data_IF_987416832310
#
_entry.id   IF_987416832310
#
_cell.length_a   1.000
_cell.length_b   1.000
_cell.length_c   1.000
_cell.angle_alpha   90.00
_cell.angle_beta   90.00
_cell.angle_gamma   90.00
#
_symmetry.space_group_name_H-M   'P 1'
#
loop_
_entity.id
_entity.type
_entity.pdbx_description
1 polymer ?
#
# COMPACT_ATOMS: atom_id res chain seq x y z
N UNK A 1 -36.41 -16.59 -47.64
CA UNK A 1 -34.95 -16.28 -47.44
C UNK A 1 -35.36 -15.66 -46.18
N UNK A 2 -35.51 -16.68 -44.85
CA UNK A 2 -35.70 -15.76 -43.40
C UNK A 2 -34.45 -15.42 -43.06
N UNK A 3 -34.75 -13.93 -42.84
CA UNK A 3 -33.03 -13.51 -41.92
C UNK A 3 -32.96 -13.97 -40.37
N UNK A 4 -32.19 -14.60 -39.87
CA UNK A 4 -32.03 -15.03 -38.74
C UNK A 4 -31.16 -14.14 -38.19
N UNK A 5 -32.04 -12.98 -37.41
CA UNK A 5 -31.19 -11.85 -36.88
C UNK A 5 -30.69 -12.96 -35.55
N UNK A 6 -29.79 -13.28 -35.44
CA UNK A 6 -29.18 -13.71 -33.83
C UNK A 6 -28.66 -12.47 -33.37
N UNK A 7 -29.97 -12.35 -32.43
CA UNK A 7 -29.87 -11.47 -31.11
C UNK A 7 -28.84 -12.20 -30.66
N UNK A 8 -27.87 -11.90 -30.23
CA UNK A 8 -27.36 -12.63 -28.85
C UNK A 8 -27.37 -11.44 -27.75
N UNK A 9 -29.11 -12.28 -26.84
CA UNK A 9 -29.23 -11.84 -25.89
C UNK A 9 -28.12 -11.44 -24.70
N UNK A 10 -27.33 -10.17 -24.66
CA UNK A 10 -25.89 -9.81 -23.96
C UNK A 10 -27.30 -9.71 -22.79
N UNK A 11 -27.15 -10.10 -21.71
CA UNK A 11 -27.85 -10.38 -20.02
C UNK A 11 -26.61 -9.16 -19.57
N UNK A 12 -27.16 -8.27 -19.19
CA UNK A 12 -26.30 -7.61 -17.82
C UNK A 12 -26.98 -7.64 -16.90
N UNK A 13 -25.70 -7.66 -15.70
CA UNK A 13 -26.38 -8.36 -14.27
C UNK A 13 -25.49 -7.15 -13.64
N UNK A 14 -26.52 -6.72 -12.29
CA UNK A 14 -26.37 -5.88 -11.68
C UNK A 14 -25.07 -5.70 -10.62
N UNK A 15 -25.21 -7.33 -10.52
CA UNK A 15 -23.60 -7.35 -9.48
C UNK A 15 -22.85 -9.21 -10.25
N UNK A 16 -21.81 -9.04 -9.57
CA UNK A 16 -20.87 -10.25 -10.14
C UNK A 16 -21.46 -11.48 -9.38
N UNK A 17 -22.53 -11.11 -8.24
CA UNK A 17 -23.10 -12.06 -7.47
C UNK A 17 -24.31 -12.35 -8.27
N UNK A 18 -24.95 -11.82 -8.91
CA UNK A 18 -26.22 -11.64 -9.76
C UNK A 18 -25.95 -12.43 -11.11
N UNK A 19 -24.86 -12.45 -11.18
CA UNK A 19 -23.66 -13.16 -12.35
C UNK A 19 -24.11 -14.71 -12.40
N UNK A 20 -23.15 -14.66 -11.01
CA UNK A 20 -22.77 -16.21 -11.10
C UNK A 20 -24.27 -16.79 -10.60
N UNK A 21 -25.35 -16.28 -9.77
CA UNK A 21 -26.48 -17.17 -9.14
C UNK A 21 -27.55 -17.23 -10.30
N UNK A 22 -27.26 -16.28 -11.57
CA UNK A 22 -28.38 -16.50 -13.09
C UNK A 22 -27.52 -17.47 -13.60
N UNK A 23 -26.00 -17.98 -14.13
CA UNK A 23 -25.54 -18.76 -14.10
C UNK A 23 -25.09 -19.66 -13.81
N UNK A 24 -25.98 -20.23 -12.54
CA UNK A 24 -25.27 -21.09 -11.71
C UNK A 24 -24.02 -21.67 -11.42
N UNK A 25 -23.00 -20.44 -11.09
CA UNK A 25 -21.57 -20.83 -10.26
C UNK A 25 -21.85 -20.59 -8.97
N UNK A 26 -20.81 -20.65 -8.76
CA UNK A 26 -20.55 -20.94 -7.41
C UNK A 26 -20.06 -19.67 -6.99
N UNK A 27 -20.07 -18.98 -5.77
CA UNK A 27 -19.89 -17.64 -5.38
C UNK A 27 -18.31 -17.58 -4.74
N UNK A 28 -17.80 -16.85 -5.52
CA UNK A 28 -16.66 -16.40 -4.74
C UNK A 28 -16.03 -16.86 -3.46
N UNK A 29 -15.07 -17.21 -3.05
CA UNK A 29 -15.14 -17.50 -1.62
C UNK A 29 -15.07 -16.13 -0.95
N UNK A 30 -15.23 -15.77 0.06
CA UNK A 30 -15.24 -14.62 0.97
C UNK A 30 -14.82 -15.13 2.18
N UNK A 31 -14.23 -13.82 2.98
CA UNK A 31 -13.84 -14.26 4.38
C UNK A 31 -15.07 -13.65 4.85
N UNK A 32 -15.36 -14.82 5.95
CA UNK A 32 -16.84 -14.75 7.00
C UNK A 32 -16.37 -14.56 8.30
N UNK A 33 -16.70 -13.13 8.77
CA UNK A 33 -16.62 -13.34 10.45
C UNK A 33 -17.66 -12.24 10.91
N UNK A 34 -18.03 -12.66 12.20
CA UNK A 34 -18.94 -11.01 13.19
C UNK A 34 -18.02 -9.68 12.69
N UNK A 35 -18.70 -8.74 11.69
CA UNK A 35 -18.19 -7.48 12.17
C UNK A 35 -18.43 -6.55 12.70
N UNK A 36 -19.30 -7.09 13.46
CA UNK A 36 -19.70 -6.35 14.56
C UNK A 36 -18.85 -6.04 15.81
N UNK A 37 -17.94 -6.69 16.31
CA UNK A 37 -16.36 -7.23 16.73
C UNK A 37 -15.64 -6.21 16.60
N UNK A 38 -15.40 -5.99 15.24
CA UNK A 38 -14.78 -4.81 14.86
C UNK A 38 -14.89 -3.21 15.54
N UNK A 39 -13.61 -3.09 16.40
CA UNK A 39 -14.19 -1.58 16.82
C UNK A 39 -13.90 -0.57 15.69
N UNK A 40 -15.07 0.32 15.36
CA UNK A 40 -15.34 0.69 14.15
C UNK A 40 -14.28 2.52 14.21
N UNK A 41 -13.95 3.00 15.61
CA UNK A 41 -13.52 4.30 15.55
C UNK A 41 -11.79 3.59 15.34
N UNK A 42 -11.19 2.27 15.97
CA UNK A 42 -9.89 2.07 15.30
C UNK A 42 -9.67 1.74 13.98
N UNK A 43 -10.72 0.99 14.04
CA UNK A 43 -10.50 0.57 12.34
C UNK A 43 -10.90 1.96 11.09
N UNK A 44 -11.47 3.12 11.34
CA UNK A 44 -11.12 4.39 10.58
C UNK A 44 -10.34 5.05 10.72
N UNK A 45 -9.56 5.12 11.65
CA UNK A 45 -8.33 5.40 12.24
C UNK A 45 -7.17 4.74 11.87
N UNK A 46 -7.19 3.79 11.81
CA UNK A 46 -5.94 2.81 10.93
C UNK A 46 -6.26 2.93 9.98
N UNK A 47 -7.24 2.62 9.06
CA UNK A 47 -7.82 2.68 7.47
C UNK A 47 -7.27 4.65 7.44
N UNK A 48 -7.18 5.50 7.80
CA UNK A 48 -6.87 6.59 7.50
C UNK A 48 -4.96 6.97 7.53
N UNK A 49 -4.89 6.73 8.44
CA UNK A 49 -3.25 6.28 8.32
C UNK A 49 -2.67 5.29 7.29
N UNK A 50 -3.61 4.15 6.79
CA UNK A 50 -3.19 3.51 5.35
C UNK A 50 -3.62 4.34 4.12
N UNK A 51 -4.45 5.15 4.23
CA UNK A 51 -4.51 6.32 2.80
C UNK A 51 -3.68 6.93 3.20
N UNK A 52 -2.83 7.63 4.19
CA UNK A 52 -2.00 8.58 4.36
C UNK A 52 -0.84 8.05 3.23
N UNK A 53 -0.50 6.56 3.87
CA UNK A 53 0.89 5.79 3.07
C UNK A 53 0.23 5.75 2.04
N UNK A 54 -0.81 5.50 1.76
CA UNK A 54 -0.98 5.13 -0.26
C UNK A 54 -1.07 6.45 -1.29
N UNK A 55 -1.17 7.37 -0.61
CA UNK A 55 -1.19 8.88 -0.55
C UNK A 55 0.23 9.32 -1.06
N UNK A 56 1.27 8.85 -0.09
CA UNK A 56 2.55 8.92 -0.06
C UNK A 56 3.63 8.03 -1.64
N UNK A 57 3.07 6.78 -1.31
CA UNK A 57 3.46 5.88 -2.14
C UNK A 57 3.16 6.59 -3.77
N UNK A 58 1.65 6.71 -3.61
CA UNK A 58 1.58 7.40 -5.16
C UNK A 58 2.26 8.46 -5.67
N UNK A 59 2.62 9.32 -4.61
CA UNK A 59 3.29 10.66 -4.88
C UNK A 59 4.87 10.51 -5.13
N UNK A 60 5.32 9.23 -4.50
CA UNK A 60 6.94 8.91 -4.39
C UNK A 60 6.93 8.38 -6.08
N UNK A 61 6.12 6.87 -6.21
CA UNK A 61 6.08 6.81 -7.60
C UNK A 61 6.32 7.80 -8.41
N UNK A 62 4.85 8.85 -8.39
CA UNK A 62 5.08 9.69 -9.77
C UNK A 62 6.23 10.24 -9.91
N UNK A 63 7.24 10.69 -8.49
CA UNK A 63 8.51 11.29 -8.48
C UNK A 63 9.77 10.93 -8.95
N UNK A 64 10.11 9.89 -8.40
CA UNK A 64 11.15 8.70 -8.18
C UNK A 64 11.37 7.48 -9.11
N UNK A 65 10.23 6.99 -9.35
CA UNK A 65 10.36 5.77 -10.33
C UNK A 65 10.43 5.57 -11.53
N UNK A 66 9.60 6.80 -12.32
CA UNK A 66 10.13 6.51 -13.99
C UNK A 66 11.37 7.20 -13.83
N UNK A 67 12.13 6.96 -15.32
CA UNK A 67 13.51 7.20 -15.71
C UNK A 67 13.34 9.12 -15.81
N UNK A 68 11.92 9.39 -16.62
CA UNK A 68 11.98 10.51 -16.91
C UNK A 68 11.61 11.92 -15.81
N UNK A 69 10.76 11.31 -14.87
CA UNK A 69 10.83 12.48 -13.63
C UNK A 69 11.91 12.15 -12.95
N UNK A 70 13.05 11.28 -13.19
CA UNK A 70 14.22 11.01 -11.97
C UNK A 70 15.09 12.07 -12.87
N UNK A 71 15.19 12.44 -14.18
CA UNK A 71 16.27 12.77 -15.39
C UNK A 71 15.59 14.43 -14.94
N UNK A 72 14.07 14.64 -15.28
CA UNK A 72 14.30 16.12 -14.75
C UNK A 72 14.30 16.28 -13.34
N UNK A 73 14.27 16.01 -12.26
CA UNK A 73 14.75 16.20 -10.79
C UNK A 73 15.95 16.29 -10.90
N UNK A 74 17.00 15.43 -11.40
CA UNK A 74 18.36 15.68 -11.73
C UNK A 74 19.14 16.09 -11.98
N UNK A 75 18.41 17.41 -13.29
CA UNK A 75 18.48 17.96 -14.29
C UNK A 75 18.57 19.69 -13.51
N UNK A 76 17.08 19.42 -12.67
CA UNK A 76 16.89 20.58 -11.69
C UNK A 76 17.36 21.29 -10.42
N UNK A 77 18.00 19.92 -9.61
CA UNK A 77 18.66 19.71 -8.43
C UNK A 77 18.80 18.36 -8.39
N UNK A 78 19.81 17.56 -8.59
CA UNK A 78 20.38 16.45 -8.14
C UNK A 78 20.25 16.14 -6.08
N UNK A 79 21.53 17.24 -5.67
CA UNK A 79 21.54 17.54 -4.16
C UNK A 79 20.44 17.07 -3.44
N UNK A 80 19.46 18.36 -3.72
CA UNK A 80 18.38 18.63 -2.88
C UNK A 80 17.59 17.11 -3.17
N UNK A 81 17.02 16.48 -4.32
CA UNK A 81 15.71 15.87 -4.93
C UNK A 81 17.02 14.58 -4.18
N UNK A 82 17.68 14.34 -4.33
CA UNK A 82 18.44 13.27 -3.75
C UNK A 82 18.56 12.66 -2.16
N UNK A 83 17.83 14.13 -1.60
CA UNK A 83 17.92 14.44 0.27
C UNK A 83 16.53 13.88 -0.07
N UNK A 84 15.62 14.27 -0.67
CA UNK A 84 13.80 14.31 -0.60
C UNK A 84 13.62 12.83 -0.51
N UNK A 85 13.76 12.05 -1.66
CA UNK A 85 13.95 10.85 -2.05
C UNK A 85 14.55 10.08 -0.97
N UNK A 86 15.94 9.97 -0.31
CA UNK A 86 16.01 8.81 0.54
C UNK A 86 14.89 9.56 2.03
N UNK A 87 14.52 10.88 2.13
CA UNK A 87 13.95 11.01 3.38
C UNK A 87 12.38 10.68 2.83
N UNK A 88 11.76 10.54 2.17
CA UNK A 88 10.55 9.73 1.68
C UNK A 88 10.35 8.57 1.79
N UNK A 89 11.15 7.56 1.40
CA UNK A 89 11.34 5.99 1.43
C UNK A 89 11.49 5.75 2.51
N UNK A 90 12.50 6.27 3.81
CA UNK A 90 12.79 6.54 5.12
C UNK A 90 11.28 6.28 5.65
N UNK A 91 10.67 7.27 5.43
CA UNK A 91 9.08 7.80 5.81
C UNK A 91 8.16 6.15 5.61
N UNK A 92 8.29 6.36 4.36
CA UNK A 92 7.41 5.03 3.83
C UNK A 92 7.18 3.01 4.54
N UNK A 93 9.04 3.12 4.70
CA UNK A 93 9.39 2.49 5.71
C UNK A 93 9.15 2.66 7.19
N UNK A 94 9.32 3.47 7.62
CA UNK A 94 8.74 3.61 9.15
C UNK A 94 7.55 3.46 9.47
N UNK A 95 6.13 4.03 8.34
CA UNK A 95 4.92 4.19 8.15
C UNK A 95 4.39 2.63 8.26
N UNK A 96 4.72 1.88 7.27
CA UNK A 96 4.76 0.36 7.02
C UNK A 96 5.16 0.11 8.21
N UNK A 97 6.66 -0.13 8.61
CA UNK A 97 6.42 -0.56 10.03
C UNK A 97 5.60 -0.91 11.35
N UNK A 98 5.35 0.51 11.56
CA UNK A 98 4.70 0.87 12.85
C UNK A 98 2.89 -0.02 12.17
N UNK A 99 2.58 0.14 11.48
CA UNK A 99 1.37 -1.35 10.78
C UNK A 99 1.51 -2.60 11.37
N UNK A 100 2.83 -3.14 11.08
CA UNK A 100 3.85 -4.58 11.53
C UNK A 100 3.51 -4.29 13.24
N UNK A 101 3.73 -3.31 14.01
CA UNK A 101 3.89 -3.75 15.53
C UNK A 101 3.09 -4.66 16.35
N UNK A 102 3.23 -5.33 17.11
CA UNK A 102 2.57 -5.93 17.88
C UNK A 102 1.20 -5.31 18.31
N UNK A 103 -0.17 -5.84 18.78
CA UNK A 103 -1.26 -5.36 19.08
C UNK A 103 -1.30 -4.65 20.23
N UNK A 104 0.02 -5.34 21.90
CA UNK A 104 0.14 -4.57 22.25
C UNK A 104 1.75 -4.55 22.86
N UNK A 105 2.32 -3.38 23.51
CA UNK A 105 3.51 -3.36 24.08
C UNK A 105 4.02 -3.09 25.42
N UNK A 106 4.36 -3.84 26.22
CA UNK A 106 4.41 -3.70 27.54
C UNK A 106 2.73 -3.45 28.30
N UNK A 107 2.41 -2.18 28.50
CA UNK A 107 1.24 -1.38 28.90
C UNK A 107 0.35 -0.79 27.98
N UNK A 108 1.26 -0.40 26.93
CA UNK A 108 0.28 0.27 25.79
C UNK A 108 -0.33 -0.42 24.67
N UNK A 109 -1.24 0.13 24.02
CA UNK A 109 -2.21 -0.64 23.30
C UNK A 109 -1.47 0.04 21.75
N UNK A 110 -1.53 -0.67 20.94
CA UNK A 110 -0.77 0.01 19.20
C UNK A 110 -1.81 -0.43 18.96
N UNK A 111 -2.07 0.82 17.84
CA UNK A 111 -3.22 0.36 17.17
C UNK A 111 -2.33 0.03 15.34
N UNK A 112 -2.42 -1.34 15.34
CA UNK A 112 -1.77 -1.47 14.19
C UNK A 112 -2.61 -2.92 13.30
N UNK A 113 -1.99 -3.41 12.65
CA UNK A 113 -3.03 -4.21 11.86
C UNK A 113 -3.09 -5.78 12.58
N UNK A 114 -2.36 -6.59 13.86
CA UNK A 114 -2.76 -7.18 14.87
C UNK A 114 -3.69 -6.93 15.63
N UNK A 115 -3.71 -5.78 15.93
CA UNK A 115 -4.96 -5.11 16.55
C UNK A 115 -6.05 -5.63 15.93
N UNK A 116 -6.32 -5.27 14.79
CA UNK A 116 -7.93 -4.91 14.35
C UNK A 116 -8.14 -6.71 13.56
N UNK A 117 -6.85 -7.32 13.30
CA UNK A 117 -7.28 -9.03 12.66
C UNK A 117 -7.57 -9.60 13.92
N UNK A 118 -7.15 -9.20 15.74
CA UNK A 118 -7.53 -9.86 16.52
C UNK A 118 -8.65 -10.12 16.73
N UNK A 119 -9.75 -8.41 16.57
CA UNK A 119 -10.78 -8.22 16.94
C UNK A 119 -11.61 -8.81 16.23
N UNK A 120 -10.84 -9.43 14.95
CA UNK A 120 -12.25 -10.18 13.96
C UNK A 120 -12.80 -11.59 14.52
N UNK A 121 -11.44 -12.33 15.40
CA UNK A 121 -11.24 -13.95 15.35
C UNK A 121 -11.43 -14.95 14.41
N UNK A 122 -11.15 -14.53 13.57
CA UNK A 122 -10.84 -15.02 11.80
C UNK A 122 -9.53 -16.00 11.78
N UNK A 123 -9.78 -17.24 11.28
CA UNK A 123 -8.72 -18.09 11.54
C UNK A 123 -8.34 -17.05 9.94
N UNK A 124 -8.82 -17.31 9.17
CA UNK A 124 -8.41 -16.82 7.78
C UNK A 124 -7.81 -15.83 7.69
N UNK A 125 -8.12 -14.68 8.38
CA UNK A 125 -7.36 -13.23 8.49
C UNK A 125 -6.28 -13.21 9.16
N UNK A 126 -6.35 -14.40 10.30
CA UNK A 126 -4.52 -14.63 10.88
C UNK A 126 -3.69 -15.41 10.41
N UNK A 127 -4.09 -16.32 9.01
CA UNK A 127 -3.62 -16.64 8.55
C UNK A 127 -3.06 -15.70 6.94
N UNK A 128 -3.65 -14.73 6.72
CA UNK A 128 -3.51 -13.96 6.14
C UNK A 128 -2.49 -12.66 6.43
N UNK A 129 -2.87 -12.36 7.58
CA UNK A 129 -1.45 -11.61 8.21
C UNK A 129 -0.46 -12.02 8.63
N UNK A 130 -0.02 -13.88 8.75
CA UNK A 130 0.99 -14.38 8.68
C UNK A 130 1.91 -14.14 7.92
N UNK A 131 1.30 -14.70 6.72
CA UNK A 131 2.12 -14.77 5.31
C UNK A 131 2.50 -13.02 5.12
N UNK A 132 1.58 -12.27 5.26
CA UNK A 132 2.30 -10.75 5.38
C UNK A 132 2.94 -10.13 6.11
N UNK A 133 3.30 -10.93 7.14
CA UNK A 133 4.48 -10.82 8.30
C UNK A 133 5.44 -11.61 7.74
N UNK A 134 4.96 -12.66 7.07
CA UNK A 134 6.91 -13.72 6.47
C UNK A 134 7.52 -12.82 5.21
N UNK A 135 6.49 -11.90 4.54
CA UNK A 135 7.13 -10.93 3.82
C UNK A 135 7.59 -9.43 4.04
N UNK A 136 7.06 -8.83 5.05
CA UNK A 136 7.53 -7.63 5.48
C UNK A 136 9.07 -8.31 6.04
N UNK A 137 9.09 -9.47 6.63
CA UNK A 137 10.15 -9.27 7.09
C UNK A 137 11.53 -10.17 6.34
N UNK A 138 11.28 -10.57 4.74
CA UNK A 138 11.94 -11.10 4.04
C UNK A 138 12.91 -9.42 3.36
N UNK A 139 11.74 -8.31 3.05
CA UNK A 139 12.40 -7.31 2.64
C UNK A 139 13.29 -7.03 3.48
N UNK A 140 13.91 -6.89 5.15
CA UNK A 140 14.38 -6.37 6.07
C UNK A 140 14.31 -5.16 6.44
N UNK A 141 12.66 -4.06 5.90
CA UNK A 141 12.33 -3.36 6.80
C UNK A 141 12.30 -2.95 8.08
N UNK A 142 12.33 -4.44 8.57
CA UNK A 142 11.87 -4.79 10.29
C UNK A 142 13.72 -4.37 10.87
N UNK A 143 14.35 -5.04 10.07
CA UNK A 143 15.90 -4.87 10.64
C UNK A 143 16.08 -3.21 10.69
N UNK A 144 15.94 -2.77 9.49
CA UNK A 144 16.60 -1.30 8.98
C UNK A 144 15.81 -0.47 9.73
N UNK A 145 14.63 -0.40 10.73
CA UNK A 145 13.88 0.25 11.68
C UNK A 145 14.58 0.28 12.57
N UNK A 146 15.14 -1.21 13.13
CA UNK A 146 15.41 -1.20 14.35
C UNK A 146 17.11 -0.85 14.74
N UNK A 147 17.74 -1.06 13.73
CA UNK A 147 18.98 -0.72 13.51
C UNK A 147 19.29 0.66 13.00
N UNK A 148 19.17 1.20 12.10
CA UNK A 148 19.21 2.78 11.52
C UNK A 148 18.64 3.77 12.29
N UNK A 149 17.46 3.61 12.06
CA UNK A 149 16.25 5.14 12.64
C UNK A 149 16.02 4.81 14.40
N UNK A 150 15.77 3.48 14.72
CA UNK A 150 16.01 3.09 16.65
C UNK A 150 17.40 3.84 17.14
N UNK A 151 18.28 2.57 16.53
CA UNK A 151 19.74 2.84 17.87
C UNK A 151 20.71 3.32 17.12
N UNK A 152 20.75 3.70 15.72
CA UNK A 152 22.07 4.52 15.13
C UNK A 152 23.59 3.80 14.99
N UNK A 153 23.17 2.80 15.00
CA UNK A 153 24.08 1.24 15.24
C UNK A 153 25.62 2.21 14.86
N UNK A 154 26.36 1.77 15.43
CA UNK A 154 27.35 2.28 15.16
C UNK A 154 28.22 1.72 13.87
N UNK A 155 28.31 0.43 14.10
CA UNK A 155 28.61 -0.91 13.47
C UNK A 155 27.86 -0.75 12.00
N UNK A 156 27.10 -0.15 11.61
CA UNK A 156 25.56 -0.12 10.73
C UNK A 156 26.20 1.25 9.95
N UNK A 157 26.32 2.19 11.02
CA UNK A 157 26.89 3.48 10.52
C UNK A 157 28.10 3.60 9.94
N UNK A 158 29.23 2.72 10.24
CA UNK A 158 30.14 2.95 9.80
C UNK A 158 30.50 2.06 8.83
N UNK A 159 29.31 1.62 8.40
CA UNK A 159 29.88 0.35 7.36
C UNK A 159 30.59 -0.76 7.50
N UNK A 160 30.86 -0.75 8.46
CA UNK A 160 31.60 -2.28 9.26
C UNK A 160 30.18 -3.48 9.21
N UNK A 161 29.03 -3.19 9.42
CA UNK A 161 28.34 -4.07 9.02
C UNK A 161 27.12 -3.84 7.76
N UNK A 162 26.58 -4.29 7.01
CA UNK A 162 25.56 -4.14 5.70
C UNK A 162 24.67 -4.10 5.83
N UNK A 163 23.43 -3.22 5.96
CA UNK A 163 22.23 -3.76 6.21
C UNK A 163 21.57 -4.57 5.06
N UNK A 164 21.33 -5.63 4.63
CA UNK A 164 21.11 -6.43 3.70
C UNK A 164 19.67 -5.87 3.69
N UNK A 165 19.02 -4.95 2.53
CA UNK A 165 17.79 -3.72 2.36
C UNK A 165 17.64 -4.76 1.32
N UNK A 166 16.36 -5.72 1.06
CA UNK A 166 15.76 -6.68 0.03
C UNK A 166 15.08 -6.03 -0.68
N UNK A 167 14.63 -4.85 -0.74
CA UNK A 167 13.19 -3.89 -1.17
C UNK A 167 13.68 -3.02 -2.43
N UNK A 168 12.95 -3.37 -3.22
CA UNK A 168 12.08 -2.67 -4.54
C UNK A 168 10.90 -1.73 -4.38
N UNK A 169 10.55 -0.69 -5.17
CA UNK A 169 9.49 -0.16 -5.12
C UNK A 169 8.09 -1.32 -4.91
N UNK A 170 8.53 -2.13 -5.81
CA UNK A 170 7.67 -3.40 -6.20
C UNK A 170 6.89 -3.88 -4.54
N UNK A 171 8.11 -4.21 -4.24
CA UNK A 171 7.83 -4.80 -2.62
C UNK A 171 6.90 -4.40 -1.71
N UNK A 172 7.47 -2.96 -1.98
CA UNK A 172 6.57 -1.68 -0.91
C UNK A 172 4.84 -1.77 -1.36
N UNK A 173 4.89 -1.88 -3.29
CA UNK A 173 3.60 -2.07 -3.69
C UNK A 173 2.62 -3.38 -3.12
N UNK A 174 3.36 -4.49 -2.99
CA UNK A 174 3.11 -5.52 -2.88
C UNK A 174 2.43 -5.84 -1.55
N UNK A 175 3.53 -5.21 -0.81
CA UNK A 175 2.73 -5.54 0.81
C UNK A 175 1.93 -4.54 1.05
N UNK A 176 1.80 -2.87 0.93
CA UNK A 176 0.62 -2.03 0.84
C UNK A 176 -0.96 -2.92 -0.11
N UNK A 177 -0.41 -3.54 -1.00
CA UNK A 177 -1.99 -4.04 -1.91
C UNK A 177 -2.39 -5.54 -0.68
N UNK A 178 -1.63 -5.75 -0.06
CA UNK A 178 -2.44 -7.54 1.07
C UNK A 178 -2.80 -6.77 2.09
N UNK A 179 -2.36 -5.42 2.30
CA UNK A 179 -2.95 -4.63 3.37
C UNK A 179 -4.13 -4.25 3.18
N UNK A 180 -4.28 -3.86 1.74
CA UNK A 180 -5.90 -3.20 1.20
C UNK A 180 -6.54 -4.30 1.16
N UNK A 181 -6.24 -5.63 0.68
CA UNK A 181 -6.84 -7.17 0.54
C UNK A 181 -8.05 -7.56 2.50
N UNK A 182 -6.41 -7.24 3.65
CA UNK A 182 -7.19 -7.60 4.64
C UNK A 182 -8.08 -6.17 4.86
N UNK A 183 -8.20 -4.77 4.81
CA UNK A 183 -9.41 -4.06 4.92
C UNK A 183 -10.20 -4.40 4.32
N UNK A 184 -10.00 -4.57 2.85
CA UNK A 184 -11.51 -5.05 1.69
C UNK A 184 -11.92 -5.93 2.87
N UNK A 185 -11.58 -7.01 3.49
CA UNK A 185 -12.27 -8.54 3.70
C UNK A 185 -12.53 -8.08 4.71
N UNK A 186 -12.06 -7.40 5.62
CA UNK A 186 -12.56 -6.53 7.39
C UNK A 186 -14.05 -5.78 7.26
N UNK A 187 -13.96 -5.25 6.02
CA UNK A 187 -15.03 -3.87 5.78
C UNK A 187 -16.01 -4.62 4.59
N UNK A 188 -15.74 -5.11 3.75
CA UNK A 188 -16.49 -5.34 3.06
C UNK A 188 -16.11 -6.70 1.72
N UNK A 189 -15.99 -7.73 2.07
CA UNK A 189 -15.12 -8.62 0.95
C UNK A 189 -15.45 -8.75 -0.80
N UNK A 190 -16.60 -8.14 -1.18
CA UNK A 190 -17.49 -7.87 -2.49
C UNK A 190 -16.39 -6.79 -2.94
N UNK A 191 -15.61 -6.12 -2.06
CA UNK A 191 -15.05 -4.68 -2.78
C UNK A 191 -13.75 -4.85 -2.76
N UNK A 192 -13.19 -4.21 -3.84
CA UNK A 192 -11.40 -4.33 -3.91
C UNK A 192 -11.09 -3.05 -4.34
N UNK A 193 -10.31 -2.89 -3.54
CA UNK A 193 -9.64 -0.66 -3.39
C UNK A 193 -8.53 -1.26 -4.10
N UNK A 194 -7.87 -0.30 -4.87
CA UNK A 194 -6.59 0.05 -5.44
C UNK A 194 -6.05 0.98 -3.99
N UNK A 195 -4.61 0.72 -3.59
CA UNK A 195 -3.82 1.33 -3.35
C UNK A 195 -3.15 2.42 -3.88
N UNK A 196 -3.62 2.76 -5.25
CA UNK A 196 -3.38 4.18 -6.33
C UNK A 196 -4.33 5.23 -5.87
N UNK A 197 -4.00 6.21 -4.93
CA UNK A 197 -4.56 7.75 -4.77
C UNK A 197 -4.62 8.59 -5.52
N UNK A 198 -5.85 8.81 -6.28
CA UNK A 198 -6.59 9.80 -7.47
C UNK A 198 -5.91 11.21 -6.84
N UNK A 199 -4.97 11.73 -7.04
CA UNK A 199 -4.89 12.82 -6.71
C UNK A 199 -5.40 14.06 -7.39
N UNK A 200 -5.70 15.18 -6.64
CA UNK A 200 -6.15 16.42 -7.16
C UNK A 200 -5.48 17.25 -8.96
N UNK A 201 -6.17 17.45 -9.44
CA UNK A 201 -5.93 17.49 -10.59
C UNK A 201 -4.63 18.82 -10.07
N UNK A 202 -3.47 18.74 -11.05
CA UNK A 202 -2.34 20.16 -10.89
C UNK A 202 -1.93 19.97 -9.94
N UNK A 203 -1.71 19.31 -8.42
CA UNK A 203 -0.94 18.69 -7.51
C UNK A 203 -0.62 17.84 -7.18
N UNK A 204 -0.24 16.85 -8.15
CA UNK A 204 0.24 15.40 -8.13
C UNK A 204 1.77 15.22 -8.41
N UNK A 205 2.73 14.51 -8.39
CA UNK A 205 3.79 13.97 -8.93
C UNK A 205 4.44 14.60 -10.28
N UNK A 206 3.49 13.92 -11.09
CA UNK A 206 3.46 14.03 -12.32
C UNK A 206 3.14 16.09 -13.20
N UNK A 207 2.40 16.72 -12.62
CA UNK A 207 1.95 17.97 -12.48
C UNK A 207 3.45 19.06 -11.90
N UNK A 208 3.99 18.29 -11.15
CA UNK A 208 5.06 19.08 -10.37
C UNK A 208 6.56 18.32 -10.94
N UNK A 209 6.57 17.17 -11.64
CA UNK A 209 7.67 17.29 -13.26
C UNK A 209 7.66 17.88 -14.20
N UNK A 210 6.35 18.15 -14.86
CA UNK A 210 6.05 19.11 -15.90
C UNK A 210 6.06 20.19 -15.86
N UNK A 211 6.01 20.79 -14.37
CA UNK A 211 6.64 22.32 -14.03
C UNK A 211 7.79 22.82 -13.85
N UNK A 212 8.31 21.83 -13.32
CA UNK A 212 9.78 21.77 -13.56
C UNK A 212 10.40 21.96 -14.78
N UNK A 213 9.59 20.81 -15.60
CA UNK A 213 10.87 20.90 -17.14
C UNK A 213 10.35 22.13 -17.87
N UNK A 214 8.90 23.14 -17.74
CA UNK A 214 8.88 23.61 -18.38
C UNK A 214 10.10 25.14 -17.92
N UNK A 215 9.95 25.06 -16.71
CA UNK A 215 11.02 25.91 -16.23
C UNK A 215 12.54 25.90 -16.79
N UNK A 216 12.92 24.49 -16.92
CA UNK A 216 14.39 24.02 -17.70
C UNK A 216 14.24 24.22 -19.08
N UNK A 217 13.37 24.39 -19.61
CA UNK A 217 13.28 24.67 -20.84
C UNK A 217 13.25 26.66 -21.28
N UNK A 218 12.96 27.15 -20.32
CA UNK A 218 12.60 28.74 -20.65
C UNK A 218 14.40 29.22 -20.11
N UNK A 219 15.22 28.43 -19.11
CA UNK A 219 16.14 28.48 -19.06
C UNK A 219 17.47 28.44 -20.26
N UNK A 220 16.98 27.72 -21.12
CA UNK A 220 18.02 26.82 -21.98
C UNK A 220 17.90 28.09 -23.37
#
# INVERSE_FOLDING_TARGET
>A
MTSNDDKSDVSIYASYDDFCKANNLPLPKRVEFDRSKVNPEELSVLKKYFTDLCTDLTLYSELFTSQESVDVLNKFNSLVFSRIQKAYIEKLCLSIACLFDPAETRKNKNLSLARIVKQCDCRELNDKLEKLNELYVSTGIKQWRQKLLAHNDLRTLMGTKPLNLQFGHEDIENIMELIQEIFDDISDPTVYTDIKIVLPYDKNGGAFIRKLQCLLEDEA
#
